data_IF_034925540057
#
_entry.id   IF_034925540057
#
_cell.length_a   1.000
_cell.length_b   1.000
_cell.length_c   1.000
_cell.angle_alpha   90.00
_cell.angle_beta   90.00
_cell.angle_gamma   90.00
#
_symmetry.space_group_name_H-M   'P 1'
#
loop_
_entity.id
_entity.type
_entity.pdbx_description
1 polymer ?
#
# COMPACT_ATOMS: atom_id res chain seq x y z
N UNK A 1 47.38 -41.29 21.60
CA UNK A 1 47.91 -40.11 20.51
C UNK A 1 46.96 -39.25 19.79
N UNK A 2 47.14 -38.25 19.82
CA UNK A 2 46.35 -36.77 19.51
C UNK A 2 45.71 -36.68 18.32
N UNK A 3 44.80 -35.80 18.24
CA UNK A 3 44.33 -35.23 16.97
C UNK A 3 43.29 -35.87 16.26
N UNK A 4 41.98 -35.38 15.95
CA UNK A 4 41.92 -33.57 15.60
C UNK A 4 40.43 -33.43 15.46
N UNK A 5 39.81 -32.19 16.16
CA UNK A 5 38.79 -31.83 15.57
C UNK A 5 38.05 -31.55 14.65
N UNK A 6 36.42 -31.17 14.19
CA UNK A 6 35.80 -31.61 13.49
C UNK A 6 34.50 -30.52 13.24
N UNK A 7 34.77 -29.11 13.58
CA UNK A 7 33.61 -28.19 13.07
C UNK A 7 31.97 -28.15 12.85
N UNK A 8 31.43 -27.77 14.01
CA UNK A 8 30.78 -26.91 13.71
C UNK A 8 29.80 -26.54 12.80
N UNK A 9 28.21 -26.64 13.08
CA UNK A 9 27.26 -26.29 12.31
C UNK A 9 27.14 -24.95 11.73
N UNK A 10 26.72 -25.02 10.07
CA UNK A 10 25.38 -23.91 10.30
C UNK A 10 24.26 -24.73 9.99
N UNK A 11 23.22 -24.34 11.22
CA UNK A 11 21.65 -24.44 10.94
C UNK A 11 21.59 -22.86 10.13
N UNK A 12 21.25 -23.19 8.79
CA UNK A 12 20.23 -22.05 7.97
C UNK A 12 19.39 -21.62 8.76
N UNK A 13 19.85 -20.35 9.64
CA UNK A 13 18.85 -19.58 10.62
C UNK A 13 18.47 -18.52 9.59
N UNK A 14 17.28 -18.88 8.90
CA UNK A 14 17.07 -17.58 7.54
C UNK A 14 16.77 -16.93 9.02
N UNK A 15 17.54 -16.13 8.66
CA UNK A 15 17.75 -14.98 9.31
C UNK A 15 15.88 -14.22 9.05
N UNK A 16 15.04 -14.20 9.99
CA UNK A 16 13.51 -13.59 9.89
C UNK A 16 13.64 -12.11 8.87
N UNK A 17 13.41 -12.30 7.96
CA UNK A 17 13.27 -10.71 6.91
C UNK A 17 12.90 -10.07 8.24
N UNK A 18 13.26 -8.85 8.93
CA UNK A 18 13.14 -7.72 9.93
C UNK A 18 11.90 -7.60 8.61
N UNK A 19 10.51 -7.74 9.10
CA UNK A 19 9.76 -6.57 8.75
C UNK A 19 9.78 -5.51 8.96
N UNK A 20 10.01 -3.89 8.14
CA UNK A 20 10.21 -2.95 8.18
C UNK A 20 8.80 -2.92 8.94
N UNK A 21 8.46 -1.79 10.18
CA UNK A 21 7.39 -1.61 10.56
C UNK A 21 6.64 -0.73 9.75
N UNK A 22 5.48 -1.12 9.68
CA UNK A 22 4.32 -0.24 8.30
C UNK A 22 4.25 1.01 9.41
N UNK A 23 4.41 1.84 9.37
CA UNK A 23 3.96 3.93 9.60
C UNK A 23 2.48 4.60 9.38
N UNK A 24 2.75 3.74 7.83
CA UNK A 24 1.80 4.73 7.20
C UNK A 24 0.82 3.99 6.20
N UNK A 25 -0.63 4.20 5.91
CA UNK A 25 -0.96 3.34 5.07
C UNK A 25 -1.60 4.09 3.80
N UNK A 26 -2.15 4.12 3.22
CA UNK A 26 -3.20 4.47 1.98
C UNK A 26 -4.56 4.08 2.05
N UNK A 27 -5.76 4.78 2.41
CA UNK A 27 -6.82 3.90 2.49
C UNK A 27 -7.21 4.82 1.81
N UNK A 28 -8.87 4.31 1.27
CA UNK A 28 -9.85 4.05 0.30
C UNK A 28 -10.82 5.00 1.60
N UNK A 29 -10.89 6.29 0.75
CA UNK A 29 -12.28 7.07 1.78
C UNK A 29 -13.31 6.52 1.50
N UNK A 30 -14.26 6.00 0.85
CA UNK A 30 -15.30 5.17 1.22
C UNK A 30 -15.33 3.99 1.87
N UNK A 31 -14.74 2.92 2.08
CA UNK A 31 -14.91 1.94 2.55
C UNK A 31 -13.84 1.73 3.71
N UNK A 32 -12.83 2.89 3.99
CA UNK A 32 -11.50 2.90 5.21
C UNK A 32 -10.34 1.92 4.55
N UNK A 33 -10.59 0.85 3.85
CA UNK A 33 -9.92 -0.10 3.65
C UNK A 33 -8.10 0.02 3.12
N UNK A 34 -7.43 -0.72 3.18
CA UNK A 34 -6.01 -0.42 2.44
C UNK A 34 -5.95 -0.78 1.72
N UNK A 35 -5.68 0.06 0.96
CA UNK A 35 -4.90 -0.16 -0.77
C UNK A 35 -3.37 -0.65 -0.70
N UNK A 36 -2.62 0.19 0.41
CA UNK A 36 -1.05 -0.19 0.43
C UNK A 36 -0.44 0.12 1.74
N UNK A 37 0.49 -0.20 2.02
CA UNK A 37 0.91 -0.36 3.66
C UNK A 37 2.40 0.11 3.62
N UNK A 38 3.06 1.29 4.27
CA UNK A 38 4.30 1.85 3.91
C UNK A 38 5.15 2.07 5.18
N UNK A 39 6.35 1.98 5.08
CA UNK A 39 7.50 2.14 6.41
C UNK A 39 7.68 3.75 6.60
N UNK A 40 7.47 4.12 5.71
CA UNK A 40 7.32 5.99 5.84
C UNK A 40 6.97 6.61 5.53
N UNK A 41 6.50 8.28 5.30
CA UNK A 41 5.75 8.71 4.86
C UNK A 41 6.34 8.86 3.17
N UNK A 42 7.77 8.72 2.85
CA UNK A 42 7.66 8.91 1.43
C UNK A 42 8.08 8.24 0.71
N UNK A 43 7.67 6.98 0.86
CA UNK A 43 7.66 6.03 0.54
C UNK A 43 5.72 5.94 0.54
N UNK A 44 4.74 6.08 1.12
CA UNK A 44 3.68 6.44 0.73
C UNK A 44 3.57 7.02 -0.22
N UNK A 45 4.10 8.03 0.02
CA UNK A 45 3.69 9.51 -1.00
C UNK A 45 4.30 8.88 -2.27
N UNK A 46 5.42 8.50 -2.63
CA UNK A 46 5.81 7.87 -4.07
C UNK A 46 4.79 7.23 -4.63
N UNK A 47 4.61 6.07 -3.86
CA UNK A 47 3.12 4.92 -4.30
C UNK A 47 1.78 5.75 -4.61
N UNK A 48 1.92 6.96 -3.84
CA UNK A 48 0.43 7.53 -3.92
C UNK A 48 0.27 8.49 -5.28
N UNK A 49 1.70 9.21 -6.18
CA UNK A 49 1.89 9.38 -7.61
C UNK A 49 1.74 8.29 -8.12
N UNK A 50 1.52 7.31 -8.34
CA UNK A 50 1.64 5.67 -8.96
C UNK A 50 -0.13 5.17 -8.80
N UNK A 51 -0.78 5.45 -7.78
CA UNK A 51 -2.05 5.13 -7.96
C UNK A 51 -2.96 5.24 -8.79
N UNK A 52 -3.67 4.08 -9.15
CA UNK A 52 -4.61 3.70 -10.58
C UNK A 52 -5.79 3.87 -9.72
N UNK A 53 -7.02 4.61 -10.86
CA UNK A 53 -8.01 4.66 -10.17
C UNK A 53 -8.77 3.11 -10.21
N UNK A 54 -8.67 1.99 -10.91
CA UNK A 54 -8.83 0.99 -10.12
C UNK A 54 -8.66 0.61 -8.93
N UNK A 55 -7.24 0.91 -8.44
CA UNK A 55 -6.92 0.88 -6.65
C UNK A 55 -8.08 1.62 -6.21
N UNK A 56 -8.40 2.50 -6.27
CA UNK A 56 -9.57 3.68 -5.12
C UNK A 56 -10.76 2.86 -5.02
N UNK A 57 -11.44 2.29 -6.35
CA UNK A 57 -12.92 1.98 -6.84
C UNK A 57 -12.95 0.80 -5.57
N UNK A 58 -12.08 -0.49 -5.80
CA UNK A 58 -12.08 -1.95 -4.94
C UNK A 58 -12.97 -2.83 -5.58
N UNK A 59 -13.31 -3.55 -4.67
CA UNK A 59 -14.42 -4.92 -5.33
C UNK A 59 -16.06 -3.82 -5.42
N UNK A 60 -16.35 -2.65 -4.74
CA UNK A 60 -17.45 -2.13 -4.45
C UNK A 60 -17.20 -1.26 -5.38
N UNK A 61 -18.24 -1.23 -6.59
CA UNK A 61 -18.21 0.17 -7.67
C UNK A 61 -18.77 0.95 -7.12
N UNK A 62 -18.23 2.18 -7.04
CA UNK A 62 -18.98 3.69 -6.83
C UNK A 62 -20.09 3.85 -7.11
N UNK A 63 -21.37 5.10 -7.04
CA UNK A 63 -21.92 5.36 -8.12
C UNK A 63 -22.19 6.08 -8.88
N UNK A 64 -23.10 6.93 -9.55
CA UNK A 64 -23.38 7.37 -10.96
C UNK A 64 -22.04 8.13 -11.59
N UNK A 65 -21.89 8.91 -10.90
CA UNK A 65 -20.46 9.59 -11.72
C UNK A 65 -19.86 10.56 -9.93
N UNK A 66 -18.76 9.51 -9.25
CA UNK A 66 -18.94 9.06 -8.01
C UNK A 66 -16.95 9.66 -8.14
N UNK A 67 -16.78 10.81 -7.13
CA UNK A 67 -15.24 10.57 -6.59
C UNK A 67 -14.85 9.57 -6.04
N UNK A 68 -14.20 9.02 -6.54
CA UNK A 68 -13.08 7.91 -5.50
C UNK A 68 -12.15 8.84 -4.92
N UNK A 69 -11.90 8.74 -3.44
CA UNK A 69 -10.71 8.75 -2.97
C UNK A 69 -9.82 8.45 -2.25
N UNK A 70 -8.64 8.51 -1.97
CA UNK A 70 -7.46 7.72 -0.80
C UNK A 70 -6.97 9.00 -0.41
N UNK A 71 -6.39 8.86 0.43
CA UNK A 71 -6.02 9.19 1.94
C UNK A 71 -4.75 8.24 2.96
N UNK A 72 -3.76 8.99 2.70
CA UNK A 72 -2.70 8.70 3.24
C UNK A 72 -2.66 8.64 4.93
N UNK A 73 -2.00 8.06 5.73
CA UNK A 73 -2.85 7.79 7.17
C UNK A 73 -1.22 7.65 8.27
N UNK A 74 -1.37 8.70 8.79
CA UNK A 74 -0.11 8.05 9.82
C UNK A 74 -0.56 7.29 10.66
N UNK A 75 -0.08 6.18 10.69
CA UNK A 75 -0.64 5.52 12.04
C UNK A 75 -0.29 5.48 13.47
N UNK A 76 0.86 5.99 14.11
CA UNK A 76 1.01 6.87 14.98
C UNK A 76 0.11 7.92 15.60
N UNK A 77 -0.49 8.58 14.41
CA UNK A 77 -1.29 9.70 14.99
C UNK A 77 -2.96 9.36 14.49
N UNK A 78 -2.96 8.45 13.68
CA UNK A 78 -4.14 8.87 13.08
C UNK A 78 -4.19 9.48 12.07
N UNK A 79 -3.58 10.53 11.68
CA UNK A 79 -3.92 11.99 10.83
C UNK A 79 -4.40 11.46 9.54
N UNK A 80 -5.13 12.02 9.20
CA UNK A 80 -4.91 11.76 7.30
C UNK A 80 -3.99 13.30 6.92
N UNK A 81 -3.10 12.71 5.90
CA UNK A 81 -2.32 13.77 5.21
C UNK A 81 -2.89 14.39 3.63
N UNK A 82 -1.74 13.85 2.86
CA UNK A 82 -2.47 13.88 1.54
C UNK A 82 -3.86 13.04 1.17
N UNK A 83 -4.28 13.69 0.09
CA UNK A 83 -5.12 12.87 -0.43
C UNK A 83 -5.56 13.23 -1.86
N UNK A 84 -6.28 11.93 -2.73
CA UNK A 84 -5.91 12.21 -4.02
C UNK A 84 -7.54 11.57 -4.70
N UNK A 85 -8.03 11.87 -5.61
CA UNK A 85 -9.15 11.54 -6.23
C UNK A 85 -9.37 11.47 -7.49
N UNK A 86 -10.39 10.49 -8.05
CA UNK A 86 -10.68 10.31 -9.28
C UNK A 86 -12.07 10.31 -9.37
N UNK A 87 -12.80 10.44 -10.67
CA UNK A 87 -14.09 10.32 -11.48
C UNK A 87 -13.81 9.19 -12.08
N UNK A 88 -15.21 8.02 -12.06
CA UNK A 88 -15.23 7.16 -12.90
C UNK A 88 -16.42 6.99 -13.59
N UNK A 89 -16.93 6.25 -14.75
CA UNK A 89 -17.40 6.21 -15.21
C UNK A 89 -19.00 4.88 -14.77
N UNK A 90 -19.78 5.11 -15.16
CA UNK A 90 -21.18 4.18 -14.88
C UNK A 90 -21.12 2.66 -14.66
N UNK A 91 -20.50 2.04 -15.81
CA UNK A 91 -20.64 0.48 -15.65
C UNK A 91 -19.51 -0.07 -14.83
N UNK A 92 -19.26 0.45 -14.45
CA UNK A 92 -18.18 0.22 -13.25
C UNK A 92 -17.24 -0.62 -13.61
N UNK A 93 -16.86 -0.66 -14.90
CA UNK A 93 -15.65 -1.05 -15.60
C UNK A 93 -14.70 -0.22 -15.31
N UNK A 94 -13.48 -0.72 -14.80
CA UNK A 94 -12.48 0.01 -15.06
C UNK A 94 -12.16 0.52 -15.87
N UNK A 95 -11.86 1.94 -16.37
CA UNK A 95 -11.17 1.99 -17.36
C UNK A 95 -10.55 1.46 -17.94
N UNK A 96 -9.66 0.84 -19.11
CA UNK A 96 -8.37 0.13 -19.83
C UNK A 96 -7.34 1.32 -20.01
N UNK A 97 -7.90 2.63 -19.93
CA UNK A 97 -6.93 3.71 -19.40
C UNK A 97 -6.86 4.37 -18.59
N UNK A 98 -5.32 4.72 -17.81
CA UNK A 98 -5.18 5.27 -16.75
C UNK A 98 -5.56 6.83 -16.64
N UNK A 99 -6.24 7.04 -16.31
CA UNK A 99 -6.63 8.50 -16.46
C UNK A 99 -5.38 8.62 -14.90
N UNK A 100 -4.17 9.24 -15.30
CA UNK A 100 -3.52 9.50 -14.27
C UNK A 100 -4.20 11.35 -14.20
N UNK A 101 -4.09 12.00 -13.34
CA UNK A 101 -4.40 13.07 -12.49
C UNK A 101 -3.12 13.65 -12.67
N UNK A 102 -3.06 15.29 -12.91
CA UNK A 102 -1.48 15.99 -12.61
C UNK A 102 -1.32 16.39 -11.16
#
# INVERSE_FOLDING_TARGET
>A
MQLLAGRLTPMTTSRPRASLPVTHEIRRLHDGSVISSHCSRDCALAAFEQLLLAQMMGEDPPGPLQWVEAHLVDLATGQTGASTRGLVPLDGRVPPEVLRWP
#
